data_IF_967887334522
#
_entry.id   IF_967887334522
#
_cell.length_a   1.000
_cell.length_b   1.000
_cell.length_c   1.000
_cell.angle_alpha   90.00
_cell.angle_beta   90.00
_cell.angle_gamma   90.00
#
_symmetry.space_group_name_H-M   'P 1'
#
loop_
_entity.id
_entity.type
_entity.pdbx_description
1 polymer ?
#
# COMPACT_ATOMS: atom_id res chain seq x y z
N UNK A 1 -10.81 -17.55 -16.35
CA UNK A 1 -10.39 -16.66 -16.64
C UNK A 1 -9.71 -16.35 -14.96
N UNK A 2 -10.81 -16.48 -14.09
CA UNK A 2 -10.10 -16.19 -12.14
C UNK A 2 -9.15 -16.72 -12.10
N UNK A 3 -9.49 -18.63 -12.52
CA UNK A 3 -9.05 -19.62 -11.52
C UNK A 3 -6.69 -19.25 -11.96
N UNK A 4 -6.99 -18.97 -13.37
CA UNK A 4 -5.32 -18.74 -13.80
C UNK A 4 -4.66 -17.49 -13.59
N UNK A 5 -5.28 -16.82 -13.27
CA UNK A 5 -4.95 -15.69 -11.96
C UNK A 5 -4.54 -15.52 -10.62
N UNK A 6 -5.18 -16.34 -9.95
CA UNK A 6 -4.85 -17.56 -8.58
C UNK A 6 -3.54 -17.90 -9.02
N UNK A 7 -3.90 -18.88 -9.92
CA UNK A 7 -2.74 -19.63 -9.53
C UNK A 7 -1.21 -19.03 -10.09
N UNK A 8 -1.25 -18.23 -10.94
CA UNK A 8 0.01 -17.37 -11.18
C UNK A 8 0.56 -16.81 -10.24
N UNK A 9 -0.35 -16.08 -8.97
CA UNK A 9 0.17 -15.29 -8.01
C UNK A 9 0.39 -16.81 -6.87
N UNK A 10 -0.25 -17.72 -6.58
CA UNK A 10 0.59 -18.80 -5.80
C UNK A 10 1.53 -19.50 -6.22
N UNK A 11 1.80 -19.58 -7.64
CA UNK A 11 3.41 -19.96 -8.15
C UNK A 11 4.40 -19.00 -8.02
N UNK A 12 3.99 -17.36 -8.01
CA UNK A 12 5.37 -16.54 -7.42
C UNK A 12 5.26 -16.35 -5.58
N UNK A 13 4.44 -16.83 -4.97
CA UNK A 13 4.28 -16.83 -3.79
C UNK A 13 5.21 -18.03 -3.31
N UNK A 14 5.49 -19.12 -4.19
CA UNK A 14 6.25 -20.55 -3.71
C UNK A 14 7.82 -19.86 -4.09
N UNK A 15 8.04 -19.30 -4.68
CA UNK A 15 9.58 -17.82 -4.77
C UNK A 15 9.93 -17.52 -3.31
N UNK A 16 8.56 -16.96 -2.70
CA UNK A 16 8.90 -16.55 -1.59
C UNK A 16 9.41 -17.44 -0.38
N UNK A 17 8.67 -18.90 -0.64
CA UNK A 17 8.70 -19.57 0.62
C UNK A 17 10.79 -20.53 0.80
N UNK A 18 11.53 -20.27 -0.34
CA UNK A 18 12.78 -20.75 -0.99
C UNK A 18 13.39 -19.88 0.02
N UNK A 19 13.27 -18.57 0.65
CA UNK A 19 13.41 -17.85 1.60
C UNK A 19 13.32 -18.08 2.98
N UNK A 20 12.62 -19.42 2.95
CA UNK A 20 11.61 -19.10 4.60
C UNK A 20 12.35 -18.27 5.67
N UNK A 21 13.35 -18.66 6.00
CA UNK A 21 14.05 -18.20 7.23
C UNK A 21 14.04 -16.73 7.37
N UNK A 22 14.47 -15.88 6.18
CA UNK A 22 14.19 -14.55 6.45
C UNK A 22 12.68 -14.05 6.37
N UNK A 23 12.24 -14.34 5.35
CA UNK A 23 10.80 -14.72 5.37
C UNK A 23 9.80 -14.46 6.79
N UNK A 24 10.23 -15.65 7.71
CA UNK A 24 9.60 -15.81 8.84
C UNK A 24 9.94 -14.88 10.09
N UNK A 25 11.10 -14.73 10.07
CA UNK A 25 12.11 -13.52 10.66
C UNK A 25 11.18 -12.14 10.25
N UNK A 26 11.36 -11.77 9.08
CA UNK A 26 10.63 -10.87 8.64
C UNK A 26 9.36 -10.16 8.81
N UNK A 27 8.70 -11.37 8.71
CA UNK A 27 6.66 -11.53 9.33
C UNK A 27 7.17 -10.99 10.79
N UNK A 28 8.00 -12.17 11.54
CA UNK A 28 7.50 -11.73 12.73
C UNK A 28 7.99 -10.49 13.34
N UNK A 29 9.25 -9.44 12.76
CA UNK A 29 9.60 -8.65 13.42
C UNK A 29 8.33 -7.55 13.03
N UNK A 30 8.01 -7.79 11.55
CA UNK A 30 7.00 -6.58 11.41
C UNK A 30 6.12 -6.87 12.48
N UNK A 31 5.50 -7.62 12.65
CA UNK A 31 4.40 -8.15 13.73
C UNK A 31 4.31 -7.62 14.77
N UNK A 32 6.05 -7.64 15.07
CA UNK A 32 6.31 -6.71 16.84
C UNK A 32 5.98 -5.58 16.87
N UNK A 33 6.48 -5.22 15.84
CA UNK A 33 6.88 -3.89 15.48
C UNK A 33 5.16 -3.35 15.65
N UNK A 34 4.45 -3.76 14.55
CA UNK A 34 3.21 -3.41 14.63
C UNK A 34 2.06 -3.54 15.70
N UNK A 35 2.67 -4.63 16.44
CA UNK A 35 1.50 -4.48 17.80
C UNK A 35 2.58 -3.86 19.09
N UNK A 36 3.32 -3.48 19.25
CA UNK A 36 4.16 -2.43 19.88
C UNK A 36 3.77 -1.04 19.41
N UNK A 37 3.47 -0.88 17.99
CA UNK A 37 3.24 0.42 17.42
C UNK A 37 1.29 0.46 18.34
N UNK A 38 1.10 -0.65 18.12
CA UNK A 38 -0.43 0.00 18.73
C UNK A 38 -0.07 0.14 20.19
N UNK A 39 0.55 -0.40 21.27
CA UNK A 39 0.62 -0.69 22.20
C UNK A 39 0.53 0.91 22.93
N UNK A 40 1.47 1.83 22.09
CA UNK A 40 1.14 3.46 22.43
C UNK A 40 -0.07 3.54 22.67
N UNK A 41 -1.25 3.04 21.52
CA UNK A 41 -2.53 3.70 22.13
C UNK A 41 -3.20 2.72 23.69
N UNK A 42 -2.62 1.91 23.66
CA UNK A 42 -3.24 1.39 25.29
C UNK A 42 -1.92 2.26 26.47
N UNK A 43 -0.93 2.70 26.15
CA UNK A 43 -0.08 3.27 26.91
C UNK A 43 -0.62 4.18 27.47
N UNK A 44 -1.50 4.99 26.39
CA UNK A 44 -2.56 6.65 27.13
C UNK A 44 -3.07 6.47 28.21
N UNK A 45 -3.79 5.28 28.30
CA UNK A 45 -4.81 4.56 29.33
C UNK A 45 -3.95 5.12 30.73
N UNK A 46 -2.71 4.48 30.79
CA UNK A 46 -1.98 4.47 32.35
C UNK A 46 -1.22 6.02 32.32
N UNK A 47 -1.02 6.11 31.36
CA UNK A 47 -0.42 7.72 31.18
C UNK A 47 -1.08 8.78 31.76
N UNK A 48 -2.25 8.91 31.64
CA UNK A 48 -3.20 9.79 32.04
C UNK A 48 -3.67 9.43 33.51
N UNK A 49 -3.84 8.53 33.26
CA UNK A 49 -4.97 7.96 34.90
C UNK A 49 -4.13 8.05 36.19
N UNK A 50 -2.49 7.39 35.62
CA UNK A 50 -1.19 7.12 36.81
C UNK A 50 -0.09 8.39 36.42
N UNK A 51 -0.07 8.81 35.57
CA UNK A 51 1.18 10.06 35.39
C UNK A 51 0.34 11.30 36.10
N UNK A 52 -1.00 11.55 35.46
CA UNK A 52 -1.61 13.12 35.64
C UNK A 52 -2.95 13.20 36.06
N UNK A 53 -4.00 12.36 36.35
CA UNK A 53 -4.71 12.16 37.06
C UNK A 53 -4.73 11.97 39.15
N UNK A 54 -3.96 10.53 38.79
CA UNK A 54 -4.00 10.39 40.07
C UNK A 54 -2.16 9.96 40.25
N UNK A 55 -1.41 11.01 40.42
CA UNK A 55 -0.09 10.59 40.00
C UNK A 55 1.06 9.94 41.34
N UNK A 56 1.16 8.31 40.71
CA UNK A 56 1.70 7.34 41.47
C UNK A 56 3.75 7.86 41.31
N UNK A 57 4.18 8.28 42.01
CA UNK A 57 5.44 8.51 41.74
C UNK A 57 6.32 7.26 41.10
N UNK A 58 6.58 6.32 41.74
CA UNK A 58 7.44 5.21 41.35
C UNK A 58 6.52 5.27 39.60
N UNK A 59 5.40 4.79 38.96
CA UNK A 59 5.22 4.86 37.74
C UNK A 59 5.69 6.47 37.24
N UNK A 60 5.48 7.76 37.54
CA UNK A 60 6.13 8.33 36.87
C UNK A 60 7.65 7.99 36.62
N UNK A 61 8.20 7.74 37.26
CA UNK A 61 10.14 7.26 37.54
C UNK A 61 10.01 6.54 36.83
N UNK A 62 9.71 5.78 36.07
CA UNK A 62 9.62 4.39 34.90
C UNK A 62 9.02 4.85 33.83
N UNK A 63 8.30 6.03 33.78
CA UNK A 63 7.56 6.25 32.58
C UNK A 63 8.48 6.68 30.65
N UNK A 64 9.32 7.64 31.36
CA UNK A 64 10.58 7.64 29.96
C UNK A 64 11.28 6.47 29.61
N UNK A 65 11.57 5.30 30.70
CA UNK A 65 11.47 4.27 30.23
C UNK A 65 10.80 3.49 29.45
N UNK A 66 9.67 3.39 29.84
CA UNK A 66 8.15 2.61 28.85
C UNK A 66 8.52 2.94 27.47
N UNK A 67 7.95 4.64 27.69
CA UNK A 67 8.57 5.14 26.37
C UNK A 67 8.82 4.73 25.70
N UNK A 68 10.47 4.87 25.84
CA UNK A 68 11.48 4.72 24.88
C UNK A 68 11.29 3.32 24.80
N UNK A 69 11.49 2.53 25.76
CA UNK A 69 11.25 0.97 25.32
C UNK A 69 10.13 0.43 24.31
N UNK A 70 9.07 0.89 23.83
CA UNK A 70 8.25 0.57 23.05
C UNK A 70 8.43 1.09 21.74
N UNK A 71 9.32 2.60 21.60
CA UNK A 71 9.74 3.05 20.42
C UNK A 71 10.93 2.60 19.61
N UNK A 72 11.50 2.04 20.51
CA UNK A 72 12.82 1.37 20.49
C UNK A 72 12.37 -0.57 19.94
N UNK A 73 11.53 -1.26 20.68
CA UNK A 73 11.23 -2.53 20.08
C UNK A 73 10.28 -2.29 18.73
N UNK A 74 9.40 -1.11 18.85
CA UNK A 74 8.73 -1.09 17.47
C UNK A 74 9.71 -0.54 16.24
N UNK A 75 10.54 0.72 16.49
CA UNK A 75 12.06 0.77 15.89
C UNK A 75 12.90 -0.46 14.65
N UNK A 76 13.28 -1.28 16.35
CA UNK A 76 14.07 -2.13 15.62
C UNK A 76 13.20 -3.29 15.06
N UNK A 77 12.07 -3.74 16.05
CA UNK A 77 11.41 -4.50 15.23
C UNK A 77 10.92 -4.32 13.50
N UNK A 78 10.69 -3.05 13.45
CA UNK A 78 10.54 -2.19 11.82
C UNK A 78 11.83 -2.75 11.32
N UNK A 79 12.31 -2.25 11.14
CA UNK A 79 13.82 -1.97 10.58
C UNK A 79 14.16 -3.99 10.67
N UNK A 80 14.35 -4.98 11.25
CA UNK A 80 14.72 -6.10 11.23
C UNK A 80 13.65 -6.52 9.92
N UNK A 81 12.35 -6.57 10.35
CA UNK A 81 11.15 -6.89 9.36
C UNK A 81 11.79 -5.85 8.28
N UNK A 82 11.63 -4.71 7.81
CA UNK A 82 11.82 -4.01 6.56
C UNK A 82 13.02 -5.10 5.72
N UNK A 83 14.33 -4.54 6.40
CA UNK A 83 15.46 -5.39 6.17
C UNK A 83 15.39 -7.16 5.46
N UNK A 84 14.93 -7.86 6.48
CA UNK A 84 14.41 -9.18 6.26
C UNK A 84 13.54 -9.08 4.57
N UNK A 85 12.31 -8.30 4.86
CA UNK A 85 11.29 -8.84 4.05
C UNK A 85 12.18 -8.33 2.42
N UNK A 86 13.07 -7.08 2.19
CA UNK A 86 13.47 -6.20 1.22
C UNK A 86 14.98 -7.51 0.81
N UNK A 87 15.33 -8.29 1.49
CA UNK A 87 16.30 -9.53 1.60
C UNK A 87 15.50 -10.87 0.85
N UNK A 88 14.27 -10.92 1.05
CA UNK A 88 13.36 -11.98 0.54
C UNK A 88 13.00 -11.53 -0.87
N UNK A 89 12.59 -10.06 -0.93
CA UNK A 89 12.22 -9.60 -2.23
C UNK A 89 12.99 -9.85 -3.59
N UNK A 90 14.59 -9.49 -3.10
CA UNK A 90 15.80 -9.14 -3.87
C UNK A 90 16.10 -10.49 -4.39
N UNK A 91 16.05 -11.71 -3.23
CA UNK A 91 16.07 -12.84 -3.49
C UNK A 91 15.86 -13.84 -4.42
N UNK A 92 14.35 -13.26 -4.24
CA UNK A 92 13.33 -13.71 -5.06
C UNK A 92 13.65 -13.22 -6.51
N UNK A 93 13.77 -12.07 -6.46
CA UNK A 93 13.91 -11.11 -8.32
C UNK A 93 15.19 -11.84 -8.61
N UNK A 94 16.47 -11.98 -7.90
CA UNK A 94 17.11 -13.17 -8.30
C UNK A 94 17.10 -14.40 -8.79
N UNK A 95 16.13 -14.91 -8.27
CA UNK A 95 16.49 -16.42 -8.38
C UNK A 95 15.20 -16.61 -9.97
N UNK A 96 14.46 -15.73 -10.26
CA UNK A 96 13.77 -15.37 -11.39
C UNK A 96 14.54 -15.04 -12.48
N UNK A 97 15.39 -13.89 -11.82
CA UNK A 97 16.40 -13.57 -13.38
C UNK A 97 17.20 -14.71 -14.00
N UNK A 98 17.75 -15.33 -12.94
CA UNK A 98 18.34 -16.50 -13.21
C UNK A 98 17.49 -17.75 -14.10
N UNK A 99 16.56 -17.71 -13.57
CA UNK A 99 15.78 -19.29 -14.33
C UNK A 99 15.28 -18.63 -15.39
N UNK A 100 14.82 -17.48 -15.95
CA UNK A 100 14.00 -16.64 -17.12
C UNK A 100 15.39 -16.85 -18.13
N UNK A 101 16.85 -16.43 -17.65
CA UNK A 101 17.89 -16.17 -18.26
C UNK A 101 18.62 -17.29 -18.96
N UNK A 102 18.62 -18.73 -17.86
CA UNK A 102 18.84 -20.13 -18.17
C UNK A 102 17.46 -20.73 -19.57
N UNK A 103 16.41 -20.17 -19.39
CA UNK A 103 15.43 -20.54 -20.19
C UNK A 103 15.94 -19.74 -21.23
N UNK A 104 15.71 -18.76 -21.60
CA UNK A 104 15.95 -17.58 -22.61
C UNK A 104 17.15 -18.57 -23.85
N UNK A 105 18.37 -18.68 -22.85
CA UNK A 105 19.43 -19.75 -23.49
C UNK A 105 19.22 -21.09 -24.17
N UNK A 106 17.98 -21.73 -24.16
CA UNK A 106 17.56 -22.83 -24.22
C UNK A 106 16.74 -22.96 -25.34
N UNK A 107 16.11 -21.69 -25.83
CA UNK A 107 14.92 -21.44 -26.36
C UNK A 107 15.33 -21.79 -27.82
N UNK A 108 14.50 -21.66 -29.24
CA UNK A 108 14.46 -21.77 -30.69
C UNK A 108 14.70 -20.59 -31.08
N UNK A 109 15.62 -20.10 -31.86
CA UNK A 109 15.72 -19.25 -32.77
C UNK A 109 14.56 -18.52 -33.04
N UNK A 110 13.32 -19.92 -33.58
CA UNK A 110 12.14 -19.02 -34.21
C UNK A 110 11.36 -18.34 -33.03
N UNK A 111 11.45 -18.45 -31.57
CA UNK A 111 11.52 -17.41 -30.45
C UNK A 111 11.51 -16.11 -30.87
N UNK A 112 12.75 -15.55 -30.67
CA UNK A 112 13.52 -14.69 -31.26
C UNK A 112 13.03 -13.99 -32.39
N UNK A 113 12.62 -14.93 -33.52
CA UNK A 113 12.48 -14.32 -34.64
C UNK A 113 11.13 -13.37 -34.88
N UNK A 114 10.49 -14.29 -33.81
CA UNK A 114 9.10 -13.55 -33.13
C UNK A 114 9.07 -12.35 -32.44
N UNK A 115 9.96 -12.38 -31.24
CA UNK A 115 9.91 -11.74 -30.02
C UNK A 115 11.06 -10.94 -29.71
N UNK A 116 10.62 -9.29 -30.31
CA UNK A 116 11.73 -8.49 -30.09
C UNK A 116 12.92 -8.52 -28.98
N UNK A 117 13.84 -8.25 -29.21
CA UNK A 117 15.02 -8.81 -28.32
C UNK A 117 14.63 -7.52 -26.81
N UNK A 118 13.78 -5.85 -27.02
CA UNK A 118 13.64 -5.43 -26.18
C UNK A 118 12.50 -5.59 -25.25
N UNK A 119 11.38 -6.61 -25.91
CA UNK A 119 10.46 -7.19 -24.96
C UNK A 119 11.18 -8.07 -23.88
N UNK A 120 11.81 -9.25 -24.43
CA UNK A 120 12.60 -10.25 -23.65
C UNK A 120 13.43 -9.40 -22.34
N UNK A 121 14.33 -7.83 -22.90
CA UNK A 121 14.91 -7.49 -21.80
C UNK A 121 14.71 -6.86 -21.26
N UNK A 122 13.15 -6.07 -21.27
CA UNK A 122 11.89 -5.59 -20.55
C UNK A 122 11.46 -6.55 -19.57
N UNK A 123 11.02 -7.93 -19.72
CA UNK A 123 10.97 -9.29 -19.14
C UNK A 123 11.60 -9.46 -17.71
N UNK A 124 12.88 -9.65 -18.21
CA UNK A 124 14.27 -9.66 -17.33
C UNK A 124 14.36 -8.98 -16.43
N UNK A 125 14.64 -7.00 -16.91
CA UNK A 125 14.77 -6.57 -15.53
C UNK A 125 13.54 -5.82 -15.01
N UNK A 126 12.46 -5.45 -15.97
CA UNK A 126 11.39 -4.40 -15.21
C UNK A 126 10.50 -5.13 -14.73
N UNK A 127 9.82 -6.30 -15.52
CA UNK A 127 8.68 -7.39 -15.29
C UNK A 127 8.92 -7.67 -13.93
N UNK A 128 10.26 -8.62 -14.13
CA UNK A 128 10.51 -9.52 -12.56
C UNK A 128 9.99 -8.46 -11.21
N UNK A 129 11.33 -7.53 -11.43
CA UNK A 129 11.55 -6.03 -10.29
C UNK A 129 9.92 -5.67 -9.49
N UNK A 130 9.26 -5.34 -10.73
CA UNK A 130 7.89 -4.98 -10.79
C UNK A 130 7.00 -5.61 -9.57
N UNK A 131 6.91 -6.82 -10.00
CA UNK A 131 6.02 -7.85 -9.99
C UNK A 131 6.65 -8.57 -8.18
N UNK A 132 7.93 -8.49 -8.18
CA UNK A 132 8.02 -9.04 -6.84
C UNK A 132 7.94 -8.29 -6.12
N UNK A 133 8.30 -6.93 -6.30
CA UNK A 133 7.98 -5.64 -5.53
C UNK A 133 6.29 -5.49 -5.11
N UNK A 134 5.38 -5.72 -6.25
CA UNK A 134 3.86 -5.49 -6.04
C UNK A 134 3.28 -6.53 -4.63
N UNK A 135 3.74 -7.89 -5.07
CA UNK A 135 3.43 -9.12 -3.90
C UNK A 135 3.85 -8.75 -2.78
N UNK A 136 5.43 -8.35 -2.90
CA UNK A 136 6.04 -8.70 -1.71
C UNK A 136 5.24 -7.35 -0.63
N UNK A 137 5.20 -6.27 -1.14
CA UNK A 137 4.37 -5.33 -0.96
C UNK A 137 3.21 -5.32 -0.48
N UNK A 138 2.63 -5.91 -1.21
CA UNK A 138 1.21 -6.32 -0.83
C UNK A 138 1.29 -7.25 0.63
N UNK A 139 1.73 -8.15 0.65
CA UNK A 139 2.07 -9.11 1.55
C UNK A 139 2.38 -8.57 2.90
N UNK A 140 3.33 -7.77 3.04
CA UNK A 140 3.81 -6.89 3.69
C UNK A 140 2.88 -6.09 4.53
N UNK A 141 2.06 -5.20 3.64
CA UNK A 141 0.93 -4.41 4.30
C UNK A 141 0.12 -4.98 4.75
N UNK A 142 -0.46 -6.57 4.05
CA UNK A 142 -1.30 -6.86 5.00
C UNK A 142 -0.96 -7.52 6.27
N UNK A 143 0.02 -8.33 6.76
CA UNK A 143 0.42 -8.15 7.74
C UNK A 143 0.67 -7.05 8.73
N UNK A 144 1.84 -6.17 8.71
CA UNK A 144 1.94 -4.77 9.19
C UNK A 144 0.32 -4.34 9.15
N UNK A 145 -0.29 -3.59 8.41
CA UNK A 145 -1.31 -2.76 8.91
C UNK A 145 -2.49 -3.83 9.07
N UNK A 146 -2.17 -4.86 8.88
CA UNK A 146 -3.75 -5.93 9.55
C UNK A 146 -3.19 -6.30 11.44
N UNK A 147 -2.29 -6.72 11.50
CA UNK A 147 -1.63 -6.50 12.79
C UNK A 147 -1.61 -5.25 13.33
N UNK A 148 -1.82 -4.58 13.24
CA UNK A 148 -1.60 -3.03 13.72
C UNK A 148 -2.82 -2.80 14.00
N UNK A 149 -4.18 -3.22 13.32
CA UNK A 149 -5.52 -2.73 12.98
C UNK A 149 -6.37 -3.78 14.34
N UNK A 150 -5.35 -5.07 13.99
CA UNK A 150 -5.88 -6.01 15.03
C UNK A 150 -5.52 -5.61 16.57
N UNK A 151 -4.51 -5.35 17.03
CA UNK A 151 -3.62 -4.31 17.93
C UNK A 151 -4.54 -3.11 18.17
N UNK A 152 -5.29 -2.21 17.48
CA UNK A 152 -5.93 -0.98 17.99
C UNK A 152 -7.40 -1.54 18.49
N UNK A 153 -8.02 -2.39 17.50
CA UNK A 153 -8.84 -2.62 18.12
C UNK A 153 -8.99 -3.84 19.30
N UNK A 154 -8.05 -4.53 19.94
CA UNK A 154 -8.12 -5.58 20.82
C UNK A 154 -8.11 -4.17 21.70
N UNK A 155 -7.07 -3.08 22.06
CA UNK A 155 -7.12 -1.87 22.65
C UNK A 155 -8.53 -1.28 23.25
N UNK A 156 -9.04 -1.39 21.95
CA UNK A 156 -10.56 -0.42 22.07
C UNK A 156 -11.40 -1.17 22.99
N UNK A 157 -11.28 -2.47 22.48
CA UNK A 157 -12.27 -3.54 23.28
C UNK A 157 -11.96 -3.63 24.57
N UNK A 158 -10.67 -3.71 25.23
CA UNK A 158 -10.05 -3.76 26.34
C UNK A 158 -10.25 -2.43 27.12
N UNK A 159 -10.25 -1.55 26.71
CA UNK A 159 -10.88 -0.17 27.17
C UNK A 159 -12.14 -0.18 27.41
N UNK A 160 -12.71 0.02 26.29
CA UNK A 160 -14.17 -0.24 26.62
C UNK A 160 -14.82 -0.44 25.26
N UNK A 161 -15.55 -1.16 25.74
CA UNK A 161 -16.13 -2.26 24.70
C UNK A 161 -17.85 -1.67 24.00
N UNK A 162 -18.48 -0.50 24.59
CA UNK A 162 -19.14 0.50 24.11
C UNK A 162 -18.88 1.43 22.54
N UNK A 163 -17.37 1.52 22.95
CA UNK A 163 -16.64 2.56 22.26
C UNK A 163 -16.05 2.23 20.75
N UNK A 164 -15.44 0.44 21.30
CA UNK A 164 -15.27 -0.39 20.34
C UNK A 164 -16.17 -0.58 19.32
N UNK A 165 -18.05 -0.53 19.70
CA UNK A 165 -18.78 -0.78 18.59
C UNK A 165 -19.29 0.00 17.82
N UNK A 166 -18.98 1.99 18.45
CA UNK A 166 -19.09 2.44 17.73
C UNK A 166 -18.03 2.39 16.49
N UNK A 167 -16.91 2.07 16.81
CA UNK A 167 -15.97 2.03 15.88
C UNK A 167 -16.04 0.92 14.78
N UNK A 168 -16.45 -0.10 15.26
CA UNK A 168 -16.89 -0.97 14.45
C UNK A 168 -18.25 -1.09 13.48
N UNK A 169 -19.11 -0.20 13.98
CA UNK A 169 -20.34 0.11 12.84
C UNK A 169 -18.80 0.89 11.89
N UNK A 170 -18.45 2.35 12.25
CA UNK A 170 -18.23 3.11 10.98
C UNK A 170 -17.04 2.46 10.31
N UNK A 171 -16.18 1.29 10.92
CA UNK A 171 -15.55 0.76 9.89
C UNK A 171 -16.26 0.33 8.31
N UNK A 172 -17.35 -0.52 8.48
CA UNK A 172 -18.08 -0.36 7.29
C UNK A 172 -18.64 0.75 6.46
N UNK A 173 -18.10 1.60 6.94
CA UNK A 173 -18.84 3.21 5.84
C UNK A 173 -17.10 3.55 5.35
N UNK A 174 -16.36 3.61 6.59
CA UNK A 174 -14.84 3.61 5.94
C UNK A 174 -14.56 3.10 4.81
N UNK A 175 -14.76 1.59 4.93
CA UNK A 175 -14.24 0.68 3.98
C UNK A 175 -14.82 1.43 2.55
N UNK A 176 -16.19 1.57 2.97
CA UNK A 176 -16.52 1.43 1.60
C UNK A 176 -16.16 2.99 0.92
N UNK A 177 -16.44 3.69 1.83
CA UNK A 177 -15.54 5.03 1.02
C UNK A 177 -14.35 4.86 0.40
N UNK A 178 -13.28 4.24 1.11
CA UNK A 178 -11.96 3.98 0.15
C UNK A 178 -12.22 3.42 -0.65
N UNK A 179 -13.11 2.52 -0.82
CA UNK A 179 -12.97 1.37 -2.32
C UNK A 179 -13.68 1.92 -3.26
N UNK A 180 -14.80 2.75 -3.33
CA UNK A 180 -15.25 3.58 -3.77
C UNK A 180 -14.16 4.58 -4.10
N UNK A 181 -13.17 5.06 -3.54
CA UNK A 181 -12.50 6.27 -4.04
C UNK A 181 -11.20 5.81 -4.63
N UNK A 182 -10.77 4.49 -4.58
CA UNK A 182 -9.51 3.58 -4.94
C UNK A 182 -10.10 3.10 -6.78
N UNK A 183 -11.64 2.79 -6.58
CA UNK A 183 -11.88 2.18 -7.72
C UNK A 183 -12.16 3.68 -8.59
N UNK A 184 -12.55 4.78 -8.47
CA UNK A 184 -12.56 5.81 -9.06
C UNK A 184 -11.54 6.60 -9.19
N UNK A 185 -9.84 6.37 -8.88
CA UNK A 185 -8.49 7.10 -8.57
C UNK A 185 -7.91 6.20 -9.44
N UNK A 186 -8.28 5.04 -10.04
CA UNK A 186 -7.90 4.01 -10.60
C UNK A 186 -8.38 4.24 -12.29
N UNK A 187 -9.80 4.43 -12.22
CA UNK A 187 -10.23 4.87 -13.60
C UNK A 187 -9.81 6.28 -14.36
N UNK A 188 -9.08 7.08 -13.42
CA UNK A 188 -8.84 8.66 -13.19
C UNK A 188 -7.26 8.09 -14.38
N UNK A 189 -6.45 7.04 -13.40
CA UNK A 189 -5.11 6.24 -13.67
C UNK A 189 -4.58 6.24 -15.19
N UNK A 190 -5.64 5.11 -15.04
CA UNK A 190 -6.06 4.85 -16.95
C UNK A 190 -6.08 5.91 -17.85
N UNK A 191 -6.94 7.22 -17.68
CA UNK A 191 -7.13 8.36 -18.32
C UNK A 191 -5.87 9.40 -18.39
N UNK A 192 -4.99 9.17 -17.74
CA UNK A 192 -3.53 9.57 -17.79
C UNK A 192 -2.74 8.98 -18.39
N UNK A 193 -2.65 7.68 -18.38
CA UNK A 193 -1.85 6.83 -18.90
C UNK A 193 -2.14 7.08 -20.91
N UNK A 194 -3.83 6.89 -20.82
CA UNK A 194 -3.92 7.21 -22.08
C UNK A 194 -3.20 8.52 -22.49
N UNK A 195 -3.75 9.46 -22.01
CA UNK A 195 -3.25 10.87 -22.18
C UNK A 195 -1.39 11.32 -22.50
N UNK A 196 -1.24 10.23 -21.41
CA UNK A 196 0.78 10.81 -21.49
C UNK A 196 1.03 9.61 -23.00
N UNK A 197 0.17 8.83 -23.59
CA UNK A 197 0.54 7.78 -24.75
C UNK A 197 -0.02 8.90 -26.19
N UNK A 198 -0.76 9.47 -25.72
CA UNK A 198 -1.14 10.44 -26.91
C UNK A 198 0.01 11.81 -26.78
N UNK A 199 0.57 12.12 -25.77
CA UNK A 199 1.75 13.25 -25.55
C UNK A 199 2.72 12.42 -26.50
N UNK A 200 2.85 11.41 -26.22
CA UNK A 200 4.03 10.53 -26.86
C UNK A 200 4.38 10.47 -28.73
N UNK A 201 3.03 10.20 -28.53
CA UNK A 201 2.75 9.93 -30.63
C UNK A 201 2.90 11.40 -30.78
N UNK A 202 2.06 12.25 -30.14
CA UNK A 202 2.01 13.53 -30.79
C UNK A 202 3.64 14.21 -31.01
N UNK A 203 4.41 14.14 -29.66
CA UNK A 203 5.73 14.49 -29.67
C UNK A 203 6.74 14.46 -30.44
N UNK A 204 6.25 12.63 -30.92
CA UNK A 204 7.44 11.85 -32.05
C UNK A 204 7.05 12.65 -33.63
N UNK A 205 5.78 12.28 -33.20
CA UNK A 205 4.96 13.59 -34.81
C UNK A 205 5.72 14.66 -35.26
N UNK A 206 5.93 15.64 -33.94
CA UNK A 206 6.02 16.81 -33.76
C UNK A 206 7.71 16.63 -34.31
N UNK A 207 8.67 16.22 -33.53
CA UNK A 207 10.00 16.46 -33.85
C UNK A 207 10.61 15.60 -35.33
N UNK A 208 9.60 14.42 -35.52
CA UNK A 208 9.78 14.55 -37.19
C UNK A 208 9.29 15.35 -38.46
N UNK A 209 8.60 15.94 -38.16
CA UNK A 209 8.22 17.52 -39.05
C UNK A 209 9.17 18.28 -38.59
N UNK A 210 9.52 18.47 -37.56
CA UNK A 210 10.82 19.61 -37.64
C UNK A 210 11.88 19.38 -38.32
N UNK A 211 12.45 17.75 -38.11
CA UNK A 211 13.49 17.50 -39.31
C UNK A 211 13.00 17.75 -40.35
N UNK A 212 11.89 17.42 -40.85
CA UNK A 212 11.51 17.53 -42.55
C UNK A 212 11.37 18.74 -42.88
N UNK A 213 10.78 19.82 -42.49
CA UNK A 213 10.46 21.00 -42.32
C UNK A 213 10.68 21.85 -41.73
N UNK A 214 11.65 22.86 -40.89
CA UNK A 214 11.21 23.99 -39.99
C UNK A 214 10.08 25.08 -40.81
N UNK A 215 9.07 25.29 -40.02
CA UNK A 215 7.87 26.21 -40.42
C UNK A 215 6.61 25.72 -41.79
N UNK A 216 6.50 24.32 -41.77
CA UNK A 216 5.21 23.79 -42.61
C UNK A 216 3.98 24.10 -41.58
N UNK A 217 2.82 24.25 -42.58
CA UNK A 217 1.32 24.17 -41.48
C UNK A 217 1.15 23.07 -40.57
N UNK A 218 1.65 22.17 -41.02
CA UNK A 218 1.47 20.39 -40.65
C UNK A 218 2.59 21.15 -38.95
N UNK A 219 3.82 21.51 -39.46
CA UNK A 219 4.57 21.81 -37.66
C UNK A 219 3.39 22.20 -36.77
N UNK A 220 3.37 23.30 -37.20
CA UNK A 220 1.89 24.19 -36.27
C UNK A 220 0.55 23.42 -35.58
N UNK A 221 0.06 22.42 -36.64
CA UNK A 221 -0.60 21.60 -36.42
C UNK A 221 -0.49 20.19 -35.34
N UNK A 222 0.89 19.86 -35.42
CA UNK A 222 1.35 19.32 -34.58
C UNK A 222 1.83 19.64 -33.12
N UNK A 223 2.24 20.53 -33.21
CA UNK A 223 2.56 21.56 -31.75
C UNK A 223 1.22 21.60 -31.05
N UNK A 224 -0.02 21.88 -32.06
CA UNK A 224 -1.70 22.38 -31.14
C UNK A 224 -1.72 21.18 -30.76
N UNK A 225 -1.56 20.00 -30.96
CA UNK A 225 -1.85 18.80 -30.67
C UNK A 225 -1.13 18.00 -29.32
N UNK A 226 0.30 18.37 -29.53
CA UNK A 226 0.96 18.33 -28.59
C UNK A 226 0.92 19.10 -27.30
N UNK A 227 0.55 20.16 -27.28
CA UNK A 227 0.12 21.06 -25.99
C UNK A 227 -1.44 20.75 -25.76
N UNK A 228 -2.41 20.63 -26.49
CA UNK A 228 -3.77 20.25 -25.93
C UNK A 228 -3.73 18.76 -24.96
N UNK A 229 -3.02 17.65 -25.78
CA UNK A 229 -2.57 16.64 -25.16
C UNK A 229 -1.55 17.09 -23.38
N UNK A 230 -1.28 17.63 -23.59
CA UNK A 230 -0.32 18.01 -22.11
C UNK A 230 -1.52 18.73 -21.52
N UNK A 231 -2.38 19.71 -22.03
CA UNK A 231 -3.15 19.80 -21.14
C UNK A 231 -4.50 18.88 -20.50
N UNK A 232 -4.98 18.07 -21.39
CA UNK A 232 -6.00 16.89 -21.09
C UNK A 232 -4.70 15.82 -19.93
N UNK A 233 -3.51 15.60 -19.81
CA UNK A 233 -2.76 14.92 -18.92
C UNK A 233 -2.97 15.84 -17.51
N UNK A 234 -2.34 17.41 -17.84
CA UNK A 234 -2.91 18.29 -16.77
C UNK A 234 -3.75 18.54 -15.82
N UNK A 235 -4.76 18.62 -16.47
CA UNK A 235 -6.16 18.56 -16.19
C UNK A 235 -6.90 17.50 -15.36
N UNK A 236 -6.64 16.22 -16.15
CA UNK A 236 -6.82 14.07 -15.16
C UNK A 236 -5.82 14.01 -14.02
N UNK A 237 -4.59 15.41 -13.93
CA UNK A 237 -4.05 15.27 -13.12
C UNK A 237 -4.25 16.50 -12.33
N UNK A 238 -4.99 17.27 -11.58
CA UNK A 238 -5.99 17.98 -11.17
C UNK A 238 -7.46 17.18 -10.52
N UNK A 239 -7.53 16.82 -11.54
CA UNK A 239 -8.78 15.72 -11.12
C UNK A 239 -8.56 14.60 -10.26
N UNK A 240 -7.44 13.86 -10.24
CA UNK A 240 -6.91 12.82 -9.48
C UNK A 240 -6.40 13.47 -8.32
N UNK A 241 -5.88 14.61 -8.21
CA UNK A 241 -5.26 15.21 -6.53
C UNK A 241 -6.99 15.77 -5.95
N UNK A 242 -7.88 16.42 -6.88
CA UNK A 242 -8.99 16.80 -6.11
C UNK A 242 -9.75 15.29 -5.38
N UNK A 243 -9.84 14.47 -5.87
CA UNK A 243 -10.51 13.04 -5.68
C UNK A 243 -9.64 12.30 -4.89
N UNK A 244 -8.48 12.63 -4.92
CA UNK A 244 -7.53 11.80 -3.65
C UNK A 244 -7.88 12.65 -2.42
N UNK A 245 -7.68 14.20 -2.60
CA UNK A 245 -8.25 15.43 -1.45
C UNK A 245 -9.24 14.85 -0.87
N UNK A 246 -10.38 15.16 -2.04
CA UNK A 246 -11.86 15.05 -0.69
C UNK A 246 -11.77 13.49 -0.67
N UNK A 247 -11.40 12.57 -1.19
CA UNK A 247 -11.65 11.14 -0.26
C UNK A 247 -10.99 10.79 1.05
N UNK A 248 -9.73 11.44 1.18
CA UNK A 248 -9.01 11.96 2.38
C UNK A 248 -9.57 12.59 3.46
N UNK A 249 -10.32 13.53 2.81
CA UNK A 249 -11.38 14.41 3.66
C UNK A 249 -12.10 13.70 4.14
N UNK A 250 -13.30 12.97 3.23
CA UNK A 250 -14.58 12.18 3.52
C UNK A 250 -14.00 11.41 4.53
N UNK A 251 -13.20 10.52 4.48
CA UNK A 251 -12.57 9.88 5.82
C UNK A 251 -12.24 10.30 7.36
N UNK A 252 -11.46 11.82 7.23
CA UNK A 252 -11.93 12.29 8.36
C UNK A 252 -12.74 13.04 8.95
N UNK A 253 -14.03 13.21 8.37
CA UNK A 253 -15.07 13.13 8.32
C UNK A 253 -15.78 12.21 9.16
N UNK A 254 -15.63 10.78 8.60
CA UNK A 254 -16.35 9.70 9.21
C UNK A 254 -15.91 9.75 10.27
N UNK A 255 -14.12 9.81 10.73
CA UNK A 255 -14.12 9.81 11.70
C UNK A 255 -13.97 10.80 12.67
N UNK A 256 -13.78 11.88 12.24
CA UNK A 256 -14.62 12.77 13.49
C UNK A 256 -15.96 12.65 13.93
N UNK A 257 -17.57 12.32 13.67
CA UNK A 257 -18.45 11.95 13.30
C UNK A 257 -17.93 10.28 14.82
N UNK A 258 -17.15 9.15 14.37
CA UNK A 258 -16.83 8.52 14.85
C UNK A 258 -16.66 8.94 16.56
N UNK A 259 -15.78 10.21 16.43
CA UNK A 259 -15.40 10.63 18.09
C UNK A 259 -16.59 11.16 18.25
N UNK A 260 -17.47 12.07 17.67
CA UNK A 260 -18.38 12.77 18.37
C UNK A 260 -19.54 12.24 18.94
N UNK A 261 -19.47 11.01 18.14
CA UNK A 261 -20.83 9.84 19.01
C UNK A 261 -20.13 8.94 20.13
N UNK A 262 -18.93 8.99 19.79
CA UNK A 262 -18.20 8.40 21.39
C UNK A 262 -18.54 9.12 22.03
N UNK A 263 -18.26 10.54 22.32
CA UNK A 263 -18.54 11.34 23.50
C UNK A 263 -19.73 11.35 23.57
N UNK A 264 -20.65 12.04 22.46
CA UNK A 264 -22.43 11.67 23.20
C UNK A 264 -22.77 10.66 23.99
N UNK A 265 -22.42 9.84 23.54
CA UNK A 265 -22.59 7.88 24.32
C UNK A 265 -21.72 8.23 25.82
N UNK A 266 -20.56 8.94 25.77
CA UNK A 266 -19.83 8.57 26.77
C UNK A 266 -20.07 9.67 28.36
N UNK A 267 -20.98 10.91 27.79
CA UNK A 267 -21.67 11.64 28.30
C UNK A 267 -22.70 11.87 28.78
N UNK A 268 -24.27 11.23 27.67
CA UNK A 268 -25.32 11.33 28.08
C UNK A 268 -25.56 9.70 28.94
N UNK A 269 -24.79 8.74 28.76
CA UNK A 269 -25.51 7.68 29.30
C UNK A 269 -25.56 6.92 30.29
N UNK A 270 -24.50 8.47 31.73
CA UNK A 270 -23.75 7.53 33.37
C UNK A 270 -22.68 7.09 32.95
N UNK A 271 -22.28 6.15 31.48
CA UNK A 271 -21.56 5.29 31.33
C UNK A 271 -20.21 5.78 31.75
N UNK A 272 -19.24 4.88 32.90
CA UNK A 272 -18.22 5.67 33.79
C UNK A 272 -16.74 4.95 33.01
N UNK A 273 -16.33 5.82 32.14
CA UNK A 273 -15.70 5.45 31.64
C UNK A 273 -14.30 6.39 32.53
N UNK A 274 -13.03 5.82 32.89
CA UNK A 274 -11.97 6.83 33.32
C UNK A 274 -11.34 7.55 31.62
N UNK A 275 -11.13 8.82 31.98
CA UNK A 275 -10.21 9.63 31.27
C UNK A 275 -9.30 9.41 30.36
N UNK A 276 -8.57 8.33 30.94
CA UNK A 276 -7.02 7.81 30.04
C UNK A 276 -7.81 6.20 28.92
N UNK A 277 -9.12 5.75 29.48
CA UNK A 277 -9.80 5.05 28.77
C UNK A 277 -10.14 5.28 27.48
N UNK A 278 -11.17 6.58 27.97
CA UNK A 278 -11.57 7.55 26.52
C UNK A 278 -10.29 7.67 25.83
N UNK A 279 -9.77 8.77 25.92
CA UNK A 279 -8.49 8.93 25.63
C UNK A 279 -7.85 7.80 24.66
N UNK A 280 -7.40 7.32 25.09
CA UNK A 280 -6.45 5.86 24.69
C UNK A 280 -7.79 5.26 23.13
N UNK A 281 -8.58 4.85 23.50
CA UNK A 281 -10.09 4.61 22.67
C UNK A 281 -9.74 5.57 21.38
N UNK A 282 -10.21 6.98 21.62
CA UNK A 282 -10.43 7.69 20.84
C UNK A 282 -9.14 8.01 19.60
N UNK A 283 -7.86 7.52 20.53
CA UNK A 283 -6.96 7.40 19.80
C UNK A 283 -6.62 6.01 18.75
N UNK A 284 -7.02 5.12 19.23
CA UNK A 284 -6.70 4.39 18.40
C UNK A 284 -7.92 3.95 16.99
N UNK A 285 -9.04 5.00 17.68
CA UNK A 285 -10.17 4.98 16.41
C UNK A 285 -9.58 5.52 15.28
N UNK A 286 -9.10 6.88 15.96
CA UNK A 286 -7.77 7.74 14.87
C UNK A 286 -6.91 6.96 14.50
N UNK A 287 -6.07 6.66 14.76
CA UNK A 287 -5.02 5.71 14.20
C UNK A 287 -5.47 4.84 13.25
N UNK A 288 -7.03 4.00 13.39
CA UNK A 288 -7.39 3.18 12.81
C UNK A 288 -7.31 3.51 11.35
N UNK A 289 -7.40 4.82 11.02
CA UNK A 289 -7.82 5.19 9.75
C UNK A 289 -6.78 4.95 8.41
N UNK A 290 -5.99 4.76 9.05
CA UNK A 290 -4.33 4.76 8.24
C UNK A 290 -4.38 3.54 7.67
N UNK A 291 -4.00 2.30 8.40
CA UNK A 291 -3.49 0.75 7.94
C UNK A 291 -5.56 0.43 7.61
N UNK A 292 -7.04 0.90 7.79
CA UNK A 292 -7.78 0.44 6.53
C UNK A 292 -7.63 1.11 5.58
N UNK A 293 -7.12 2.26 4.88
CA UNK A 293 -6.84 3.00 3.74
C UNK A 293 -5.79 1.70 3.15
N UNK A 294 -4.52 1.73 3.62
CA UNK A 294 -3.44 0.62 3.16
C UNK A 294 -4.40 -0.69 3.00
N UNK A 295 -5.12 -1.24 3.56
CA UNK A 295 -5.44 -2.68 3.22
C UNK A 295 -6.38 -2.64 1.85
N UNK A 296 -6.88 -1.47 1.83
CA UNK A 296 -7.87 -1.38 0.95
C UNK A 296 -7.77 -0.99 -0.45
N UNK A 297 -6.12 -0.68 -0.43
CA UNK A 297 -5.18 -0.26 -1.33
C UNK A 297 -4.33 -1.82 -1.98
N UNK A 298 -4.69 -2.52 -1.23
CA UNK A 298 -3.95 -3.78 -1.18
C UNK A 298 -3.76 -4.68 -2.86
N UNK A 299 -5.54 -4.67 -2.53
CA UNK A 299 -6.24 -5.60 -3.86
C UNK A 299 -5.73 -4.83 -5.39
N UNK A 300 -5.63 -3.51 -5.19
CA UNK A 300 -4.84 -3.09 -6.22
C UNK A 300 -3.50 -3.52 -6.89
N UNK A 301 -2.90 -3.74 -5.83
CA UNK A 301 -1.23 -4.09 -5.89
C UNK A 301 -1.01 -5.60 -6.71
N UNK A 302 -1.95 -6.38 -5.43
CA UNK A 302 -1.49 -7.64 -5.99
C UNK A 302 -2.02 -8.10 -7.53
N UNK A 303 -3.33 -7.13 -7.88
CA UNK A 303 -3.53 -7.22 -9.40
C UNK A 303 -2.85 -6.87 -10.46
N UNK A 304 -1.60 -5.77 -9.93
CA UNK A 304 -0.31 -5.19 -10.51
C UNK A 304 0.48 -6.39 -10.55
N UNK A 305 0.41 -6.95 -9.41
CA UNK A 305 1.83 -8.61 -9.34
C UNK A 305 1.39 -8.99 -10.09
N UNK A 306 -0.12 -9.59 -10.31
CA UNK A 306 -0.69 -10.64 -11.45
C UNK A 306 -0.44 -10.29 -12.20
N UNK A 307 -0.47 -9.38 -12.87
CA UNK A 307 -1.23 -8.78 -14.57
C UNK A 307 0.66 -8.81 -14.90
N UNK A 308 2.14 -8.29 -14.48
CA UNK A 308 2.89 -8.12 -14.39
C UNK A 308 3.81 -10.07 -14.82
N UNK A 309 3.29 -10.98 -13.36
CA UNK A 309 3.87 -12.29 -13.58
C UNK A 309 3.20 -12.90 -14.83
N UNK A 310 2.13 -12.75 -15.16
CA UNK A 310 1.40 -13.43 -16.25
C UNK A 310 2.69 -12.82 -17.51
N UNK A 311 3.34 -11.82 -17.58
CA UNK A 311 4.17 -11.89 -18.92
C UNK A 311 5.72 -12.58 -18.66
N UNK A 312 5.90 -12.82 -17.36
CA UNK A 312 7.12 -13.31 -16.94
C UNK A 312 7.17 -15.20 -17.34
N UNK A 313 5.71 -15.40 -16.96
CA UNK A 313 5.75 -16.62 -16.64
C UNK A 313 5.36 -17.39 -18.13
N UNK A 314 4.65 -16.26 -19.20
CA UNK A 314 4.33 -16.68 -20.62
C UNK A 314 5.73 -17.08 -21.40
N UNK A 315 6.92 -16.13 -20.40
CA UNK A 315 8.22 -16.29 -21.30
C UNK A 315 8.94 -17.80 -20.61
N UNK A 316 8.76 -18.14 -19.40
CA UNK A 316 8.98 -19.58 -18.88
C UNK A 316 8.77 -20.41 -19.53
N UNK A 317 7.55 -20.46 -19.21
CA UNK A 317 6.71 -21.58 -20.32
C UNK A 317 6.21 -22.17 -21.54
N UNK A 318 6.82 -20.75 -21.76
CA UNK A 318 7.50 -20.96 -23.70
C UNK A 318 7.83 -22.35 -23.76
N UNK A 319 7.03 -23.51 -24.85
CA UNK A 319 8.02 -24.70 -24.83
C UNK A 319 9.18 -24.26 -25.97
N UNK A 320 9.99 -25.18 -25.36
CA UNK A 320 11.46 -25.23 -25.95
C UNK A 320 11.23 -25.97 -27.03
#
# INVERSE_FOLDING_TARGET
MKETKINTYFRLLSYLFRHTSAFIGGLAGTVIASLAASSFAWFLKPLLNKGFISPDPHFIHWLPVIAIAITCITGIGGLVGDYLMARVSRGVVMDLQKELFERLLRMPLSFFERTPSSRVIAVLIYNIEQVTQACTSALLTIVRDGAFLIGLTTVMFINSWPLALIFLVTLPAILLTFRYIAAHLHRISLQIQNAISNVSHSAEASLMYHQKASHSAESIGAQKQFLSAIQQVWSQQIWLALVNGLGSTAIRIIASLSVAIAIFVSTATHYTISAGAFISTISAMLAAAKPIRQLSEVNSDIQKGIAGAESVFEVLDHPA
#
